data_IF_899434851466
#
_entry.id   IF_899434851466
#
_cell.length_a   1.000
_cell.length_b   1.000
_cell.length_c   1.000
_cell.angle_alpha   90.00
_cell.angle_beta   90.00
_cell.angle_gamma   90.00
#
_symmetry.space_group_name_H-M   'P 1'
#
loop_
_entity.id
_entity.type
_entity.pdbx_description
1 polymer ?
#
# COMPACT_ATOMS: atom_id res chain seq x y z
N UNK A 1 -38.15 -17.37 29.35
CA UNK A 1 -37.96 -16.32 30.93
C UNK A 1 -36.45 -16.13 30.02
N UNK A 2 -36.52 -14.48 30.46
CA UNK A 2 -35.04 -13.77 29.66
C UNK A 2 -34.47 -13.52 30.51
N UNK A 3 -33.10 -13.99 30.83
CA UNK A 3 -32.37 -13.79 32.02
C UNK A 3 -32.02 -12.30 31.99
N UNK A 4 -32.26 -11.68 32.96
CA UNK A 4 -31.42 -9.92 33.20
C UNK A 4 -29.71 -10.04 33.54
N UNK A 5 -29.35 -9.55 32.29
CA UNK A 5 -27.96 -9.61 31.90
C UNK A 5 -27.30 -7.87 32.56
N UNK A 6 -27.63 -8.25 34.28
CA UNK A 6 -26.58 -7.72 35.03
C UNK A 6 -25.36 -7.65 35.37
N UNK A 7 -24.79 -7.00 35.41
CA UNK A 7 -23.47 -7.22 35.62
C UNK A 7 -23.03 -6.49 37.45
N UNK A 8 -22.61 -7.53 37.97
CA UNK A 8 -21.87 -7.00 39.61
C UNK A 8 -21.09 -6.01 39.62
N UNK A 9 -21.30 -5.02 40.86
CA UNK A 9 -20.11 -3.98 40.95
C UNK A 9 -18.99 -5.04 41.94
N UNK A 10 -17.77 -4.74 40.98
CA UNK A 10 -16.66 -5.56 41.83
C UNK A 10 -15.29 -4.12 41.32
N UNK A 11 -14.88 -4.14 42.81
CA UNK A 11 -13.27 -3.57 42.47
C UNK A 11 -12.15 -3.95 41.56
N UNK A 12 -12.46 -5.56 41.24
CA UNK A 12 -10.72 -6.11 40.42
C UNK A 12 -11.45 -5.36 38.99
N UNK A 13 -12.27 -4.85 38.44
CA UNK A 13 -12.31 -4.33 37.25
C UNK A 13 -11.48 -3.55 37.09
N UNK A 14 -11.33 -2.57 38.34
CA UNK A 14 -10.20 -1.27 38.25
C UNK A 14 -8.90 -1.34 38.30
N UNK A 15 -8.77 -2.68 38.28
CA UNK A 15 -7.37 -2.90 38.54
C UNK A 15 -6.27 -3.63 37.06
N UNK A 16 -5.19 -3.00 37.33
CA UNK A 16 -4.05 -3.25 36.10
C UNK A 16 -4.24 -4.88 35.96
N UNK A 17 -4.57 -5.73 35.13
CA UNK A 17 -4.59 -6.83 34.47
C UNK A 17 -3.65 -7.21 33.42
N UNK A 18 -3.29 -6.42 33.18
CA UNK A 18 -1.61 -7.05 32.42
C UNK A 18 -0.28 -5.84 32.61
N UNK A 19 0.22 -5.91 33.15
CA UNK A 19 1.42 -5.46 33.52
C UNK A 19 2.95 -5.80 32.79
N UNK A 20 3.67 -5.29 32.56
CA UNK A 20 4.95 -5.95 32.02
C UNK A 20 5.69 -4.65 32.86
N UNK A 21 7.03 -5.24 33.18
CA UNK A 21 8.34 -4.32 33.50
C UNK A 21 9.20 -3.47 32.56
N UNK A 22 9.38 -2.22 32.47
CA UNK A 22 10.46 -1.86 31.21
C UNK A 22 12.09 -2.79 30.72
N UNK A 23 12.17 -3.33 31.69
CA UNK A 23 13.30 -3.81 31.53
C UNK A 23 12.67 -5.18 30.81
N UNK A 24 11.67 -6.16 30.94
CA UNK A 24 11.19 -7.29 30.35
C UNK A 24 10.50 -6.72 28.92
N UNK A 25 10.16 -5.57 28.80
CA UNK A 25 9.75 -5.07 27.49
C UNK A 25 10.60 -4.41 26.86
N UNK A 26 11.66 -3.71 26.88
CA UNK A 26 13.26 -3.63 25.88
C UNK A 26 13.36 -5.08 25.82
N UNK A 27 14.09 -5.90 26.57
CA UNK A 27 14.16 -7.44 26.06
C UNK A 27 13.27 -7.87 25.28
N UNK A 28 12.22 -7.78 25.32
CA UNK A 28 10.99 -8.43 24.09
C UNK A 28 10.94 -7.21 22.86
N UNK A 29 11.41 -6.10 22.80
CA UNK A 29 11.29 -5.54 21.75
C UNK A 29 12.61 -5.86 20.90
N UNK A 30 13.70 -5.76 21.65
CA UNK A 30 14.92 -6.28 20.56
C UNK A 30 14.90 -7.76 20.43
N UNK A 31 14.49 -8.95 21.23
CA UNK A 31 14.55 -10.45 20.38
C UNK A 31 13.51 -10.82 19.58
N UNK A 32 12.35 -9.69 19.26
CA UNK A 32 11.08 -9.95 18.23
C UNK A 32 11.58 -8.82 17.18
N UNK A 33 12.23 -7.86 17.84
CA UNK A 33 12.52 -7.17 16.22
C UNK A 33 13.28 -7.99 15.31
N UNK A 34 14.50 -8.75 15.60
CA UNK A 34 15.48 -9.47 14.61
C UNK A 34 14.30 -10.28 14.62
N UNK A 35 13.67 -10.96 14.95
CA UNK A 35 12.76 -12.89 14.49
C UNK A 35 11.41 -12.28 13.58
N UNK A 36 11.26 -10.78 13.61
CA UNK A 36 9.54 -10.59 12.69
C UNK A 36 10.39 -10.52 11.66
N UNK A 37 11.79 -9.95 11.04
CA UNK A 37 11.96 -9.77 9.74
C UNK A 37 12.48 -10.88 9.50
N UNK A 38 12.81 -11.75 9.88
CA UNK A 38 13.10 -13.04 9.59
C UNK A 38 11.97 -14.35 8.80
N UNK A 39 11.43 -14.39 7.78
CA UNK A 39 11.04 -15.28 6.45
C UNK A 39 10.61 -16.27 7.34
N UNK A 40 11.87 -17.11 7.99
CA UNK A 40 11.83 -18.58 8.21
C UNK A 40 11.27 -18.95 9.76
N UNK A 41 11.38 -17.60 10.27
CA UNK A 41 11.24 -17.51 11.83
C UNK A 41 9.43 -17.62 12.26
N UNK A 42 8.86 -18.19 12.89
CA UNK A 42 7.53 -17.85 13.29
C UNK A 42 7.04 -18.36 14.52
N UNK A 43 6.23 -16.49 14.98
CA UNK A 43 5.93 -17.07 16.53
C UNK A 43 4.56 -17.81 16.52
N UNK A 44 4.41 -18.93 17.46
CA UNK A 44 3.44 -20.02 17.23
C UNK A 44 2.63 -19.54 18.43
N UNK A 45 2.71 -18.44 19.40
CA UNK A 45 1.68 -17.69 20.63
C UNK A 45 1.64 -16.49 20.81
N UNK A 46 1.12 -15.93 19.51
CA UNK A 46 1.01 -14.55 19.23
C UNK A 46 -0.04 -13.70 19.91
N UNK A 47 -1.18 -14.47 20.50
CA UNK A 47 -2.17 -13.99 21.25
C UNK A 47 -1.90 -13.35 22.20
N UNK A 48 -0.98 -14.21 22.95
CA UNK A 48 0.05 -13.96 24.52
C UNK A 48 0.74 -12.79 24.27
N UNK A 49 0.83 -12.61 23.42
CA UNK A 49 2.41 -11.63 23.30
C UNK A 49 1.90 -9.87 22.46
N UNK A 50 2.21 -8.91 23.62
CA UNK A 50 2.05 -7.85 23.09
C UNK A 50 2.53 -7.07 22.30
N UNK A 51 2.09 -7.38 20.66
CA UNK A 51 2.83 -7.36 19.46
C UNK A 51 2.04 -5.75 18.97
N UNK A 52 1.44 -4.91 19.76
CA UNK A 52 1.24 -4.06 19.64
C UNK A 52 2.48 -2.43 20.43
N UNK A 53 2.91 -3.55 21.07
CA UNK A 53 4.64 -2.29 21.76
C UNK A 53 5.48 -2.74 21.23
N UNK A 54 5.47 -3.37 20.16
CA UNK A 54 6.76 -3.20 18.95
C UNK A 54 7.07 -2.39 18.11
N UNK A 55 5.89 -1.61 17.75
CA UNK A 55 5.67 -0.45 16.48
C UNK A 55 5.87 0.46 17.66
N UNK A 56 7.13 1.20 17.32
CA UNK A 56 7.43 2.79 17.69
C UNK A 56 6.44 3.25 17.80
N UNK A 57 5.79 4.43 18.27
CA UNK A 57 5.21 5.31 17.50
C UNK A 57 5.63 6.59 17.14
N UNK A 58 4.86 6.18 15.70
CA UNK A 58 5.03 7.13 14.10
C UNK A 58 6.27 8.43 14.54
N UNK A 59 7.40 7.73 14.19
CA UNK A 59 9.08 8.43 13.40
C UNK A 59 8.54 9.16 12.70
N UNK A 60 8.45 10.71 12.96
CA UNK A 60 8.06 11.73 12.01
C UNK A 60 6.90 12.68 12.50
N UNK A 61 7.77 13.49 12.25
CA UNK A 61 7.24 15.11 12.64
C UNK A 61 5.92 15.47 11.53
N UNK A 62 4.63 14.59 12.54
CA UNK A 62 3.23 15.09 11.41
C UNK A 62 3.46 16.35 11.72
N UNK A 63 2.89 17.16 10.10
CA UNK A 63 2.83 18.26 10.13
C UNK A 63 1.63 18.42 11.04
N UNK A 64 2.11 19.97 11.56
CA UNK A 64 0.63 20.42 12.40
C UNK A 64 0.11 20.39 11.81
N UNK A 65 -1.36 19.99 12.49
CA UNK A 65 -2.77 19.71 11.31
C UNK A 65 -3.17 21.49 11.69
N UNK A 66 -2.89 22.36 10.19
CA UNK A 66 -3.28 23.72 10.21
C UNK A 66 -4.50 24.00 10.15
N UNK A 67 -5.56 22.68 9.84
CA UNK A 67 -7.15 22.94 10.55
C UNK A 67 -7.22 23.21 12.43
N UNK A 68 -6.43 22.70 12.84
CA UNK A 68 -6.75 22.92 14.11
C UNK A 68 -6.14 24.69 14.43
N UNK A 69 -4.93 25.15 13.67
CA UNK A 69 -4.59 26.76 13.85
C UNK A 69 -5.02 27.55 13.36
N UNK A 70 -5.94 27.07 12.06
CA UNK A 70 -6.33 27.99 10.54
C UNK A 70 -7.70 27.29 10.70
N UNK A 71 -8.88 27.25 11.35
CA UNK A 71 -10.24 26.69 10.50
C UNK A 71 -10.61 27.19 9.36
N UNK A 72 -11.64 26.43 8.44
CA UNK A 72 -11.85 26.84 7.45
C UNK A 72 -12.84 28.67 7.17
N UNK A 73 -13.52 28.34 8.37
CA UNK A 73 -14.45 29.34 8.85
C UNK A 73 -13.61 30.64 9.04
N UNK A 74 -12.98 30.41 9.71
CA UNK A 74 -12.10 31.90 9.87
C UNK A 74 -10.75 32.52 8.76
N UNK A 75 -9.88 31.29 8.10
CA UNK A 75 -9.65 31.60 6.78
C UNK A 75 -10.25 31.74 5.70
N UNK A 76 -11.50 31.45 5.22
CA UNK A 76 -12.15 32.03 4.03
C UNK A 76 -13.83 31.79 4.62
N UNK A 77 -14.05 32.82 3.74
CA UNK A 77 -16.10 33.00 3.40
C UNK A 77 -16.05 34.04 3.98
N UNK A 78 -17.64 34.44 4.11
CA UNK A 78 -17.66 36.22 4.61
C UNK A 78 -17.18 36.41 6.79
N UNK A 79 -16.80 35.13 7.43
CA UNK A 79 -16.40 35.31 8.48
C UNK A 79 -14.78 35.07 8.38
N UNK A 80 -14.52 35.24 7.53
CA UNK A 80 -12.68 35.12 7.63
C UNK A 80 -12.08 36.63 8.31
N UNK A 81 -11.46 35.76 8.89
CA UNK A 81 -10.09 36.57 9.78
C UNK A 81 -9.40 36.77 9.03
N UNK A 82 -8.36 35.86 8.12
CA UNK A 82 -7.35 35.85 7.84
C UNK A 82 -7.17 37.48 6.95
N UNK A 83 -6.62 37.92 7.02
CA UNK A 83 -5.96 39.28 6.39
C UNK A 83 -4.73 39.22 5.39
N UNK A 84 -3.42 38.08 5.85
CA UNK A 84 -2.51 38.48 4.99
C UNK A 84 -2.45 36.67 4.95
N UNK A 85 -1.16 36.08 4.23
CA UNK A 85 -1.09 34.89 3.84
C UNK A 85 0.25 34.84 4.41
N UNK A 86 0.63 33.79 5.07
CA UNK A 86 2.15 33.42 5.81
C UNK A 86 2.63 32.87 4.53
N UNK A 87 3.68 33.40 4.13
CA UNK A 87 4.50 33.15 3.21
C UNK A 87 5.93 33.18 3.79
N UNK A 88 6.46 31.84 3.14
CA UNK A 88 7.92 31.50 3.75
C UNK A 88 9.22 32.52 2.59
N UNK A 89 8.98 33.33 2.86
CA UNK A 89 9.78 34.40 1.99
C UNK A 89 10.03 35.70 2.44
N UNK A 90 11.62 35.74 2.14
CA UNK A 90 11.90 36.91 3.01
C UNK A 90 12.03 38.75 2.44
N UNK A 91 12.30 38.18 0.59
CA UNK A 91 12.45 39.35 0.47
C UNK A 91 11.65 39.23 -1.19
N UNK A 92 11.18 40.16 -1.79
CA UNK A 92 11.04 40.29 -3.36
C UNK A 92 11.67 39.30 -4.18
N UNK A 93 12.69 39.67 -4.08
CA UNK A 93 13.78 39.05 -4.63
C UNK A 93 14.09 37.44 -5.07
N UNK A 94 13.56 36.99 -4.09
CA UNK A 94 13.67 35.60 -3.38
C UNK A 94 12.37 34.97 -4.10
N UNK A 95 11.13 35.23 -3.69
CA UNK A 95 10.05 35.46 -4.17
C UNK A 95 9.79 35.11 -5.52
N UNK A 96 11.00 36.36 -6.55
CA UNK A 96 10.89 36.22 -7.36
C UNK A 96 12.00 34.82 -7.90
N UNK A 97 13.25 34.32 -7.66
CA UNK A 97 13.81 33.48 -7.64
C UNK A 97 13.02 31.89 -7.92
N UNK A 98 11.99 31.79 -6.42
CA UNK A 98 11.10 30.70 -6.90
C UNK A 98 10.04 30.38 -7.72
N UNK A 99 9.64 31.69 -7.72
CA UNK A 99 8.51 31.11 -9.15
C UNK A 99 9.54 31.31 -10.51
N UNK A 100 10.80 31.75 -10.71
CA UNK A 100 11.39 31.56 -11.89
C UNK A 100 11.52 30.00 -11.74
N UNK A 101 12.48 29.22 -10.53
CA UNK A 101 12.43 27.66 -10.68
C UNK A 101 11.30 27.44 -11.04
N UNK A 102 10.06 27.45 -9.97
CA UNK A 102 8.82 26.81 -10.51
C UNK A 102 7.93 26.80 -11.57
N UNK A 103 8.63 27.93 -11.98
CA UNK A 103 7.85 27.79 -13.97
C UNK A 103 8.69 26.87 -15.08
N UNK A 104 9.95 26.76 -14.41
CA UNK A 104 11.59 26.45 -14.91
C UNK A 104 10.36 24.53 -14.77
N UNK A 105 10.42 24.78 -13.90
CA UNK A 105 10.03 22.97 -13.06
C UNK A 105 8.79 22.18 -13.71
N UNK A 106 7.59 23.74 -13.87
CA UNK A 106 6.53 23.27 -14.66
C UNK A 106 6.75 23.14 -16.29
N UNK A 107 7.56 23.74 -17.19
CA UNK A 107 8.03 23.74 -18.29
C UNK A 107 8.48 22.52 -18.57
N UNK A 108 9.61 21.90 -17.54
CA UNK A 108 10.10 20.52 -17.92
C UNK A 108 9.03 19.48 -17.67
N UNK A 109 8.12 19.73 -16.74
CA UNK A 109 7.16 18.68 -16.52
C UNK A 109 5.88 18.27 -17.89
N UNK A 110 5.74 19.79 -18.40
CA UNK A 110 5.26 19.82 -19.56
C UNK A 110 5.92 19.29 -20.60
N UNK A 111 7.16 19.58 -20.88
CA UNK A 111 7.86 19.01 -21.62
C UNK A 111 8.41 17.51 -22.02
N UNK A 112 8.16 16.86 -20.43
CA UNK A 112 8.70 15.97 -20.52
C UNK A 112 7.31 14.79 -20.95
N UNK A 113 5.81 15.78 -20.52
CA UNK A 113 4.59 15.30 -20.90
C UNK A 113 4.69 14.89 -22.26
N UNK A 114 4.85 16.02 -22.88
CA UNK A 114 5.19 15.75 -24.42
C UNK A 114 6.02 15.01 -24.74
N UNK A 115 7.01 14.86 -24.43
CA UNK A 115 8.42 13.68 -24.71
C UNK A 115 8.01 12.38 -24.65
N UNK A 116 7.21 12.24 -23.52
CA UNK A 116 6.28 11.16 -23.08
C UNK A 116 5.38 10.62 -24.30
N UNK A 117 4.34 11.42 -24.47
CA UNK A 117 3.79 10.87 -25.79
C UNK A 117 4.43 10.93 -27.06
N UNK A 118 5.65 12.42 -27.48
CA UNK A 118 6.36 12.04 -28.59
C UNK A 118 7.06 10.75 -28.48
N UNK A 119 7.05 10.05 -27.44
CA UNK A 119 8.48 8.68 -27.60
C UNK A 119 7.23 7.89 -27.53
N UNK A 120 5.97 7.81 -27.10
CA UNK A 120 4.77 6.98 -27.51
C UNK A 120 4.79 7.29 -29.56
N UNK A 121 4.76 8.11 -29.93
CA UNK A 121 4.59 8.68 -31.35
C UNK A 121 5.85 7.89 -32.31
N UNK A 122 7.10 8.18 -31.85
CA UNK A 122 8.34 8.01 -32.25
C UNK A 122 8.97 6.72 -32.13
N UNK A 123 7.93 5.40 -31.12
CA UNK A 123 8.06 4.60 -31.27
C UNK A 123 7.54 4.04 -32.70
N UNK A 124 6.90 4.51 -33.53
CA UNK A 124 6.55 4.57 -34.80
C UNK A 124 7.20 4.92 -35.69
N UNK A 125 8.48 5.74 -35.85
CA UNK A 125 8.97 6.36 -36.36
C UNK A 125 10.67 6.22 -37.39
N UNK A 126 11.10 4.66 -36.68
CA UNK A 126 12.45 4.66 -37.43
C UNK A 126 12.76 2.95 -37.09
N UNK A 127 12.11 2.40 -37.89
CA UNK A 127 12.40 1.29 -39.06
C UNK A 127 12.37 -0.08 -38.18
N UNK A 128 12.07 -0.22 -36.80
CA UNK A 128 11.98 -2.20 -36.27
C UNK A 128 11.30 -2.40 -35.90
N UNK A 129 9.73 -2.21 -35.98
CA UNK A 129 8.58 -3.30 -35.85
C UNK A 129 7.77 -3.52 -37.04
N UNK A 130 7.49 -4.78 -36.98
CA UNK A 130 6.83 -5.26 -38.47
C UNK A 130 5.54 -4.88 -38.78
N UNK A 131 4.81 -4.87 -39.48
CA UNK A 131 3.83 -3.99 -40.29
C UNK A 131 2.47 -4.51 -40.04
N UNK A 132 2.50 -5.55 -39.26
CA UNK A 132 1.28 -6.41 -38.37
C UNK A 132 1.47 -5.50 -36.62
N UNK A 133 1.91 -4.47 -36.30
CA UNK A 133 2.45 -4.13 -34.78
C UNK A 133 1.74 -3.10 -35.17
N UNK A 134 1.86 -2.16 -36.10
CA UNK A 134 1.37 -0.63 -36.43
C UNK A 134 -0.55 -0.97 -36.68
N UNK A 135 -1.11 -2.30 -37.58
CA UNK A 135 -2.10 -2.56 -37.23
C UNK A 135 -3.26 -3.15 -36.09
N UNK A 136 -2.05 -3.56 -34.99
CA UNK A 136 -2.84 -3.72 -33.71
C UNK A 136 -3.36 -2.76 -33.18
N UNK A 137 -2.27 -1.18 -33.01
CA UNK A 137 -2.03 0.10 -32.60
C UNK A 137 -3.06 0.85 -32.98
N UNK A 138 -3.51 0.47 -34.43
CA UNK A 138 -4.80 1.33 -34.98
C UNK A 138 -5.89 0.54 -34.37
N UNK A 139 -5.88 -0.73 -34.06
CA UNK A 139 -7.06 -1.40 -33.23
C UNK A 139 -7.00 -1.09 -31.86
N UNK A 140 -5.94 -1.11 -31.57
CA UNK A 140 -5.96 -0.96 -29.96
C UNK A 140 -6.48 0.78 -29.75
N UNK A 141 -6.40 1.92 -30.35
CA UNK A 141 -7.36 3.20 -30.29
C UNK A 141 -8.34 3.17 -30.45
N UNK A 142 -8.77 2.45 -31.15
CA UNK A 142 -10.47 1.99 -31.86
C UNK A 142 -11.16 0.75 -30.28
N UNK A 143 -10.27 0.36 -30.12
CA UNK A 143 -10.62 -0.59 -29.34
C UNK A 143 -10.48 0.21 -27.12
N UNK A 144 -10.23 0.92 -27.06
CA UNK A 144 -10.42 1.90 -26.28
C UNK A 144 -12.09 2.09 -25.91
N UNK A 145 -13.29 2.09 -26.77
CA UNK A 145 -14.27 1.75 -26.73
C UNK A 145 -15.03 0.71 -27.19
N UNK A 146 -13.71 -0.29 -27.15
CA UNK A 146 -14.42 -1.88 -27.43
C UNK A 146 -14.75 -2.17 -25.91
N UNK A 147 -16.32 -3.16 -25.98
CA UNK A 147 -16.61 -3.98 -24.95
C UNK A 147 -15.56 -4.72 -24.47
N UNK A 148 -15.10 -4.70 -23.67
CA UNK A 148 -13.75 -5.94 -22.82
C UNK A 148 -14.63 -6.97 -22.67
N UNK A 149 -14.01 -8.06 -23.55
CA UNK A 149 -14.71 -9.52 -23.41
C UNK A 149 -15.18 -9.79 -21.86
N UNK A 150 -16.06 -10.26 -21.28
CA UNK A 150 -16.04 -10.64 -19.55
C UNK A 150 -15.41 -11.72 -19.48
N UNK A 151 -15.05 -12.76 -20.37
CA UNK A 151 -13.64 -13.62 -19.78
C UNK A 151 -12.31 -12.85 -19.54
N UNK A 152 -12.13 -11.81 -19.53
CA UNK A 152 -11.06 -10.74 -19.19
C UNK A 152 -11.50 -10.58 -17.77
N UNK A 153 -12.60 -10.06 -17.23
CA UNK A 153 -13.00 -9.76 -16.05
C UNK A 153 -13.15 -11.47 -14.87
N UNK A 154 -12.67 -12.41 -15.88
CA UNK A 154 -13.30 -13.68 -15.11
C UNK A 154 -11.87 -14.17 -13.85
N UNK A 155 -12.60 -14.39 -13.01
CA UNK A 155 -11.83 -14.42 -11.85
C UNK A 155 -12.04 -13.68 -10.89
N UNK A 156 -12.26 -12.13 -11.20
CA UNK A 156 -12.35 -10.99 -10.03
C UNK A 156 -13.97 -10.82 -9.36
N UNK A 157 -14.45 -11.56 -9.99
CA UNK A 157 -16.23 -12.04 -9.01
C UNK A 157 -16.20 -11.82 -7.82
N UNK A 158 -17.21 -11.24 -7.20
CA UNK A 158 -17.43 -10.90 -5.62
C UNK A 158 -17.46 -12.28 -5.26
N UNK A 159 -18.00 -13.50 -5.51
CA UNK A 159 -18.07 -14.96 -5.03
C UNK A 159 -16.43 -15.48 -4.83
N UNK A 160 -16.27 -15.09 -6.15
CA UNK A 160 -14.59 -15.85 -5.88
C UNK A 160 -13.85 -15.51 -5.02
N UNK A 161 -13.90 -13.94 -4.63
CA UNK A 161 -12.93 -13.35 -3.61
C UNK A 161 -13.74 -13.67 -2.50
N UNK A 162 -15.10 -13.83 -2.45
CA UNK A 162 -15.72 -14.31 -0.63
C UNK A 162 -15.25 -15.68 -0.91
N UNK A 163 -15.51 -16.70 -1.11
CA UNK A 163 -14.67 -18.38 -1.34
C UNK A 163 -12.90 -18.08 -0.15
N UNK A 164 -12.10 -17.33 -1.78
CA UNK A 164 -10.87 -16.88 -1.08
C UNK A 164 -10.69 -16.11 0.12
N UNK A 165 -11.13 -15.19 0.58
CA UNK A 165 -10.97 -14.83 2.46
C UNK A 165 -12.00 -15.94 3.06
N UNK A 166 -12.40 -16.92 2.77
CA UNK A 166 -13.18 -17.20 3.86
C UNK A 166 -12.10 -18.68 4.16
N UNK A 167 -11.26 -19.24 2.79
CA UNK A 167 -9.76 -19.95 2.68
C UNK A 167 -8.93 -19.21 3.46
N UNK A 168 -8.91 -18.24 3.50
CA UNK A 168 -7.49 -17.29 4.29
C UNK A 168 -7.95 -17.42 5.59
N UNK A 169 -9.15 -17.31 5.74
CA UNK A 169 -9.59 -17.15 7.26
C UNK A 169 -9.49 -18.16 8.05
N UNK A 170 -9.45 -19.57 7.30
CA UNK A 170 -10.07 -20.96 7.73
C UNK A 170 -8.50 -21.52 8.37
N UNK A 171 -7.40 -20.70 7.23
CA UNK A 171 -6.27 -21.93 7.22
C UNK A 171 -4.85 -21.30 8.18
N UNK A 172 -4.27 -21.91 8.60
CA UNK A 172 -3.35 -21.54 9.28
C UNK A 172 -2.25 -20.60 8.50
N UNK A 173 -1.77 -21.55 7.05
CA UNK A 173 -0.33 -21.64 6.44
C UNK A 173 -1.32 -21.61 4.97
N UNK A 174 -0.86 -20.37 4.25
CA UNK A 174 -1.19 -19.99 2.86
C UNK A 174 -0.09 -20.55 2.10
N UNK A 175 -0.31 -21.34 0.97
CA UNK A 175 0.54 -22.14 -0.20
C UNK A 175 0.58 -20.86 -1.17
N UNK A 176 1.07 -19.88 -1.56
CA UNK A 176 1.18 -19.33 -3.15
C UNK A 176 2.12 -19.86 -4.19
N UNK A 177 1.19 -20.32 -4.56
CA UNK A 177 1.54 -21.30 -6.11
C UNK A 177 1.64 -20.08 -6.80
N UNK A 178 3.08 -20.12 -7.85
CA UNK A 178 3.73 -19.31 -8.72
C UNK A 178 4.34 -20.22 -9.73
N UNK A 179 4.09 -19.43 -11.47
CA UNK A 179 4.23 -20.10 -12.39
C UNK A 179 5.51 -19.62 -12.82
N UNK A 180 6.59 -20.86 -13.18
CA UNK A 180 8.48 -20.28 -12.69
C UNK A 180 8.47 -19.57 -14.02
N UNK A 181 7.77 -19.49 -15.08
CA UNK A 181 8.09 -19.00 -15.84
C UNK A 181 7.82 -17.55 -16.09
N UNK A 182 6.78 -16.69 -14.69
CA UNK A 182 6.66 -15.31 -14.83
C UNK A 182 6.44 -15.33 -13.17
N UNK A 183 7.07 -15.69 -12.69
CA UNK A 183 6.75 -15.77 -11.09
C UNK A 183 6.32 -14.39 -10.50
N UNK A 184 6.80 -13.37 -11.06
CA UNK A 184 6.34 -12.17 -11.02
C UNK A 184 5.01 -11.70 -11.32
N UNK A 185 4.27 -11.72 -12.32
CA UNK A 185 3.05 -11.32 -13.50
C UNK A 185 2.20 -12.40 -12.51
N UNK A 186 2.53 -13.63 -12.19
CA UNK A 186 1.23 -14.30 -11.49
C UNK A 186 1.49 -14.59 -10.08
N UNK A 187 1.87 -13.84 -9.63
CA UNK A 187 1.88 -13.10 -7.81
C UNK A 187 0.92 -12.03 -7.58
N UNK A 188 0.24 -12.50 -6.53
CA UNK A 188 -0.79 -11.08 -6.26
C UNK A 188 -0.36 -10.78 -4.91
N UNK A 189 0.76 -9.11 -5.31
CA UNK A 189 0.87 -8.15 -4.15
C UNK A 189 -0.60 -7.90 -3.30
N UNK A 190 -1.75 -7.86 -3.63
CA UNK A 190 -2.75 -7.56 -3.05
C UNK A 190 -3.23 -7.73 -1.75
N UNK A 191 -3.22 -9.79 -1.66
CA UNK A 191 -3.68 -10.38 -0.86
C UNK A 191 -2.06 -10.27 0.21
N UNK A 192 -0.60 -10.47 -0.59
CA UNK A 192 0.22 -10.33 0.46
C UNK A 192 0.03 -9.33 1.27
N UNK A 193 -0.40 -7.84 0.73
CA UNK A 193 -0.36 -6.83 1.63
C UNK A 193 -1.41 -6.73 2.81
N UNK A 194 -2.41 -6.96 1.94
CA UNK A 194 -3.48 -7.55 3.16
C UNK A 194 -3.13 -8.86 4.13
N UNK A 195 -2.41 -9.84 3.99
CA UNK A 195 -1.77 -10.55 5.36
C UNK A 195 -1.37 -10.20 6.08
N UNK A 196 0.13 -9.30 5.52
CA UNK A 196 0.92 -8.42 6.22
C UNK A 196 0.17 -7.48 7.37
N UNK A 197 -1.06 -6.77 6.88
CA UNK A 197 -1.32 -6.24 7.55
C UNK A 197 -2.85 -6.42 8.58
N UNK A 198 -3.72 -7.32 8.02
CA UNK A 198 -4.83 -7.83 8.94
C UNK A 198 -4.71 -9.20 9.49
N UNK A 199 -3.66 -10.41 9.08
CA UNK A 199 -3.40 -11.57 9.16
C UNK A 199 -2.00 -11.82 9.64
N UNK A 200 -1.18 -11.04 10.44
CA UNK A 200 0.16 -11.37 11.07
C UNK A 200 0.56 -12.09 11.58
N UNK A 201 -0.68 -13.33 12.03
CA UNK A 201 -0.42 -14.19 12.52
C UNK A 201 -0.43 -15.17 11.22
N UNK A 202 -0.77 -15.19 10.17
CA UNK A 202 -0.58 -16.24 9.22
C UNK A 202 0.64 -16.52 8.38
N UNK A 203 1.36 -17.29 7.51
CA UNK A 203 2.31 -17.61 7.21
C UNK A 203 2.28 -17.71 5.75
N UNK A 204 2.65 -16.90 4.66
CA UNK A 204 2.69 -17.38 3.32
C UNK A 204 3.79 -18.08 3.05
N UNK A 205 4.07 -19.35 1.94
CA UNK A 205 5.00 -20.07 1.42
C UNK A 205 4.69 -20.32 -0.08
N UNK A 206 5.75 -19.53 -1.14
CA UNK A 206 6.08 -19.66 -2.22
C UNK A 206 6.04 -20.38 -2.71
N UNK A 207 5.81 -21.07 -3.56
CA UNK A 207 6.04 -22.39 -4.38
C UNK A 207 6.22 -22.64 -5.94
N UNK A 208 7.42 -22.37 -6.60
CA UNK A 208 7.54 -22.35 -7.74
C UNK A 208 6.82 -23.62 -8.31
N UNK A 209 6.01 -23.93 -9.64
CA UNK A 209 5.12 -24.52 -10.32
C UNK A 209 5.89 -24.48 -11.43
N UNK A 210 5.73 -25.34 -12.33
CA UNK A 210 6.11 -25.83 -13.56
C UNK A 210 7.49 -25.60 -14.08
N UNK A 211 8.55 -25.64 -13.12
CA UNK A 211 9.94 -25.83 -13.32
C UNK A 211 10.39 -26.48 -14.57
N UNK A 212 9.73 -27.56 -15.06
CA UNK A 212 10.24 -28.03 -16.13
C UNK A 212 10.02 -27.22 -17.41
N UNK A 213 9.57 -26.50 -17.81
CA UNK A 213 9.46 -25.19 -18.86
C UNK A 213 10.15 -23.91 -19.06
N UNK A 214 11.22 -24.23 -18.16
CA UNK A 214 12.73 -23.57 -17.79
C UNK A 214 14.02 -24.17 -16.78
N UNK A 215 14.69 -23.60 -18.28
CA UNK A 215 16.51 -24.07 -17.83
C UNK A 215 16.73 -24.58 -16.27
N UNK A 216 17.16 -25.48 -16.46
CA UNK A 216 17.40 -26.00 -14.79
C UNK A 216 18.04 -25.10 -13.74
N UNK A 217 18.99 -24.22 -14.44
CA UNK A 217 19.49 -22.89 -14.08
C UNK A 217 19.17 -21.72 -13.25
N UNK A 218 17.52 -21.18 -13.79
CA UNK A 218 16.29 -20.98 -13.78
C UNK A 218 15.33 -21.50 -12.44
N UNK A 219 15.03 -22.80 -12.51
CA UNK A 219 14.59 -23.37 -11.28
C UNK A 219 14.82 -23.35 -9.92
#
# INVERSE_FOLDING_TARGET
EITPGRVQPDRRWFGNTRTISQTALEHFRESLKEKIADPYAVVLKKNKLPMSLLTDAVSGKTKPDLTTTEPFSDTFGAKAQRKRPRLDVGSISELASQVSAHAASVQQAHAQAQKDQEISDLRDAEGSIAPEQLAREAEENLLSNVPQDWILGAGTSKRIWGELYKVIDSSDVLLHVLDARDPMGTRCDSVEAYLAKEKRGKKIVYVLNKVDLVPGWVA
#
